data_IF_540506779807
#
_entry.id   IF_540506779807
#
_cell.length_a   1.000
_cell.length_b   1.000
_cell.length_c   1.000
_cell.angle_alpha   90.00
_cell.angle_beta   90.00
_cell.angle_gamma   90.00
#
_symmetry.space_group_name_H-M   'P 1'
#
loop_
_entity.id
_entity.type
_entity.pdbx_description
1 polymer ?
#
# COMPACT_ATOMS: atom_id res chain seq x y z
N UNK A 1 -0.10 23.52 5.07
CA UNK A 1 -0.35 23.08 5.78
C UNK A 1 0.07 21.43 5.87
N UNK A 2 1.45 21.02 6.54
CA UNK A 2 1.68 19.68 6.93
C UNK A 2 0.95 18.95 7.30
N UNK A 3 0.57 17.75 6.78
CA UNK A 3 -0.66 16.92 7.41
C UNK A 3 -0.24 16.57 8.55
N UNK A 4 -0.78 16.09 9.80
CA UNK A 4 -0.46 15.36 10.89
C UNK A 4 0.39 13.68 10.58
N UNK A 5 -0.10 13.29 10.08
CA UNK A 5 0.43 12.12 9.74
C UNK A 5 1.92 12.16 9.45
N UNK A 6 2.31 13.21 8.36
CA UNK A 6 3.42 13.52 7.73
C UNK A 6 4.38 13.91 9.16
N UNK A 7 3.48 14.70 10.05
CA UNK A 7 4.55 15.09 10.87
C UNK A 7 4.94 14.26 12.29
N UNK A 8 3.99 13.34 12.71
CA UNK A 8 4.39 11.95 13.26
C UNK A 8 5.42 11.36 12.59
N UNK A 9 5.34 10.98 11.08
CA UNK A 9 6.25 10.56 10.36
C UNK A 9 7.79 10.54 10.77
N UNK A 10 8.11 12.38 10.58
CA UNK A 10 9.14 13.29 11.12
C UNK A 10 9.70 12.56 12.09
N UNK A 11 8.67 13.11 13.18
CA UNK A 11 9.18 12.65 14.85
C UNK A 11 9.67 11.00 14.79
N UNK A 12 8.57 10.21 14.18
CA UNK A 12 9.29 9.07 14.53
C UNK A 12 10.49 8.59 13.32
N UNK A 13 11.27 9.70 12.26
CA UNK A 13 11.92 9.21 12.04
C UNK A 13 13.28 9.62 12.97
N UNK A 14 13.22 10.90 13.44
CA UNK A 14 14.09 11.37 14.47
C UNK A 14 14.48 10.91 15.39
N UNK A 15 13.35 10.20 16.29
CA UNK A 15 13.32 9.34 17.52
C UNK A 15 14.27 8.08 17.32
N UNK A 16 14.11 7.83 15.72
CA UNK A 16 15.28 6.12 15.79
C UNK A 16 16.42 6.54 14.47
N UNK A 17 16.65 8.08 15.41
CA UNK A 17 18.04 8.63 14.57
C UNK A 17 17.81 8.46 13.06
N UNK A 18 17.16 8.61 12.37
CA UNK A 18 16.86 8.59 11.00
C UNK A 18 16.25 10.00 10.73
N UNK A 19 16.98 10.45 9.00
CA UNK A 19 16.58 11.64 8.54
C UNK A 19 15.47 11.36 8.14
N UNK A 20 14.47 12.53 7.92
CA UNK A 20 12.97 11.95 7.05
C UNK A 20 13.15 12.79 5.50
N UNK A 21 14.14 11.17 4.86
CA UNK A 21 14.46 12.00 3.42
C UNK A 21 12.62 11.94 2.60
N UNK A 22 13.01 12.87 1.19
CA UNK A 22 12.64 13.41 0.07
C UNK A 22 13.02 12.68 -0.88
N UNK A 23 12.25 11.71 -2.17
CA UNK A 23 12.80 11.75 -3.44
C UNK A 23 12.99 12.97 -4.14
N UNK A 24 12.35 14.61 -3.71
CA UNK A 24 12.29 15.70 -4.09
C UNK A 24 13.81 16.18 -3.72
N UNK A 25 14.33 16.05 -3.11
CA UNK A 25 15.68 16.38 -2.55
C UNK A 25 16.28 15.84 -2.89
N UNK A 26 18.06 16.70 -3.58
CA UNK A 26 18.97 16.32 -4.54
C UNK A 26 19.26 14.94 -3.79
N UNK A 27 19.94 13.99 -4.67
CA UNK A 27 20.00 12.46 -4.37
C UNK A 27 21.06 12.11 -5.37
N UNK A 28 21.72 10.91 -5.64
CA UNK A 28 22.31 9.80 -6.35
C UNK A 28 21.73 9.24 -7.16
N UNK A 29 21.95 9.38 -8.95
CA UNK A 29 21.14 8.79 -9.56
C UNK A 29 21.62 7.51 -10.60
N UNK A 30 21.16 6.54 -10.72
CA UNK A 30 21.82 5.69 -11.14
C UNK A 30 21.56 5.31 -12.76
N UNK A 31 22.58 4.68 -13.79
CA UNK A 31 22.44 4.69 -15.14
C UNK A 31 23.23 3.17 -15.78
N UNK A 32 22.12 2.37 -16.25
CA UNK A 32 22.82 1.25 -16.81
C UNK A 32 23.19 1.51 -17.84
N UNK A 33 24.83 0.81 -18.78
CA UNK A 33 25.28 0.88 -19.35
C UNK A 33 26.06 -0.38 -19.87
N UNK A 34 25.75 -0.87 -20.55
CA UNK A 34 26.58 -2.00 -20.89
C UNK A 34 26.06 -3.61 -20.10
N UNK A 35 25.28 -3.17 -19.50
CA UNK A 35 24.95 -4.51 -18.02
C UNK A 35 25.76 -4.00 -16.76
N UNK A 36 26.45 -2.84 -17.10
CA UNK A 36 26.78 -2.09 -15.74
C UNK A 36 26.04 -0.98 -14.78
N UNK A 37 26.09 -1.10 -13.59
CA UNK A 37 25.48 -0.09 -12.91
C UNK A 37 26.44 1.07 -13.05
N UNK A 38 26.05 2.66 -13.01
CA UNK A 38 26.90 3.49 -12.99
C UNK A 38 26.22 4.64 -12.17
N UNK A 39 26.69 4.86 -11.39
CA UNK A 39 25.99 6.12 -10.07
C UNK A 39 26.61 7.52 -10.30
N UNK A 40 25.80 8.36 -10.48
CA UNK A 40 26.17 9.79 -10.35
C UNK A 40 25.68 10.37 -8.98
N UNK A 41 26.78 11.58 -8.48
CA UNK A 41 26.16 12.53 -7.41
C UNK A 41 25.38 13.25 -7.66
N UNK A 42 25.13 14.45 -6.92
CA UNK A 42 23.82 15.39 -6.63
C UNK A 42 24.17 16.39 -7.96
N UNK A 43 25.26 15.99 -8.42
CA UNK A 43 25.99 16.96 -9.75
C UNK A 43 26.25 16.20 -10.74
N UNK A 44 25.72 15.17 -11.08
CA UNK A 44 25.38 14.25 -12.06
C UNK A 44 26.67 14.13 -12.63
N UNK A 45 28.16 14.46 -11.85
CA UNK A 45 29.11 13.85 -11.78
C UNK A 45 29.36 12.21 -11.55
N UNK A 46 30.39 11.00 -12.31
CA UNK A 46 30.43 9.79 -11.97
C UNK A 46 30.78 9.57 -10.02
N UNK A 47 29.94 8.94 -9.38
CA UNK A 47 30.28 8.57 -8.66
C UNK A 47 31.48 8.13 -7.85
N UNK A 48 32.37 8.78 -6.96
CA UNK A 48 33.78 7.78 -6.98
C UNK A 48 34.35 7.69 -5.66
N UNK A 49 32.97 8.25 -4.46
CA UNK A 49 33.57 7.66 -3.31
C UNK A 49 33.15 6.21 -3.09
N UNK A 50 34.21 5.41 -2.41
CA UNK A 50 34.19 3.60 -2.63
C UNK A 50 32.95 3.47 -1.37
N UNK A 51 32.63 4.44 -0.39
CA UNK A 51 31.75 3.91 0.51
C UNK A 51 30.23 4.17 0.06
N UNK A 52 30.24 5.01 -0.63
CA UNK A 52 28.93 5.50 -1.20
C UNK A 52 28.40 4.43 -2.57
N UNK A 53 29.28 4.20 -3.40
CA UNK A 53 29.38 2.76 -4.16
C UNK A 53 28.80 1.87 -3.88
N UNK A 54 29.93 1.18 -2.60
CA UNK A 54 29.66 -0.03 -1.87
C UNK A 54 28.02 0.09 -1.31
N UNK A 55 27.34 1.16 -0.28
CA UNK A 55 26.13 1.42 0.05
C UNK A 55 25.15 1.19 -0.90
N UNK A 56 24.88 2.22 -2.44
CA UNK A 56 24.21 2.00 -3.17
C UNK A 56 24.46 1.01 -4.07
N UNK A 57 25.11 -0.39 -4.17
CA UNK A 57 25.34 -1.43 -4.44
C UNK A 57 24.41 -2.44 -3.43
N UNK A 58 24.81 -1.93 -2.20
CA UNK A 58 24.29 -2.84 -1.00
C UNK A 58 22.72 -2.59 -1.06
N UNK A 59 22.31 -1.94 -1.78
CA UNK A 59 20.72 -1.15 -1.75
C UNK A 59 20.12 -2.76 -2.50
N UNK A 60 21.08 -2.88 -3.45
CA UNK A 60 20.29 -4.01 -4.18
C UNK A 60 19.02 -3.87 -5.10
N UNK A 61 19.31 -2.28 -5.93
CA UNK A 61 18.61 -1.89 -6.70
C UNK A 61 17.80 -2.49 -8.17
N UNK A 62 16.59 -3.49 -8.12
CA UNK A 62 16.43 -4.11 -9.38
C UNK A 62 17.01 -3.49 -10.84
N UNK A 63 17.49 -3.91 -11.42
CA UNK A 63 17.72 -3.50 -13.16
C UNK A 63 17.14 -2.70 -13.75
N UNK A 64 15.92 -3.75 -13.84
CA UNK A 64 14.57 -3.23 -14.41
C UNK A 64 14.30 -2.03 -14.21
N UNK A 65 14.79 -1.19 -12.98
CA UNK A 65 13.89 0.30 -12.78
C UNK A 65 14.56 1.37 -13.16
N UNK A 66 13.87 2.13 -13.48
CA UNK A 66 14.09 3.26 -14.23
C UNK A 66 13.84 4.91 -13.10
N UNK A 67 14.21 5.08 -13.32
CA UNK A 67 14.09 6.91 -12.44
C UNK A 67 14.88 6.85 -11.38
N UNK A 68 16.13 6.30 -11.40
CA UNK A 68 16.25 6.25 -9.76
C UNK A 68 16.83 6.98 -9.27
N UNK A 69 16.56 7.34 -7.97
CA UNK A 69 16.82 8.48 -6.92
C UNK A 69 17.80 7.64 -5.45
N UNK A 70 18.34 7.78 -5.02
CA UNK A 70 19.34 7.45 -4.00
C UNK A 70 19.44 8.44 -3.66
N UNK A 71 18.98 8.13 -1.74
CA UNK A 71 19.35 9.46 -0.69
C UNK A 71 20.91 8.82 -0.73
N UNK A 72 21.35 10.63 -0.57
CA UNK A 72 22.81 10.88 -0.10
C UNK A 72 23.43 10.40 0.87
N UNK A 73 22.22 10.62 2.18
CA UNK A 73 22.46 10.39 3.39
C UNK A 73 22.22 9.06 3.83
N UNK A 74 22.87 8.47 4.57
CA UNK A 74 23.25 6.64 4.97
C UNK A 74 21.57 6.52 5.94
N UNK A 75 21.89 8.03 6.94
CA UNK A 75 20.92 7.34 7.81
C UNK A 75 19.24 8.40 7.42
N UNK A 76 19.20 7.90 5.66
CA UNK A 76 17.69 8.69 5.11
C UNK A 76 16.50 7.77 5.74
N UNK A 77 15.40 7.61 5.72
CA UNK A 77 14.26 6.50 6.31
C UNK A 77 14.01 6.33 5.09
N UNK A 78 14.16 7.05 3.78
CA UNK A 78 13.59 6.20 2.44
C UNK A 78 15.18 6.30 1.90
N UNK A 79 15.46 5.24 1.44
CA UNK A 79 16.52 5.07 1.18
C UNK A 79 16.99 5.32 -0.15
N UNK A 80 16.11 4.57 -1.69
CA UNK A 80 15.66 4.84 -3.19
C UNK A 80 14.52 4.80 -3.26
N UNK A 81 14.36 5.58 -4.14
CA UNK A 81 13.24 5.01 -5.35
C UNK A 81 13.35 4.56 -6.45
N UNK A 82 12.07 4.23 -7.50
CA UNK A 82 12.74 3.95 -8.61
C UNK A 82 11.27 3.62 -9.52
N UNK A 83 10.88 3.62 -10.99
CA UNK A 83 10.14 3.05 -11.21
C UNK A 83 10.47 1.28 -11.91
N UNK A 84 9.44 0.77 -11.71
CA UNK A 84 9.63 -0.56 -11.93
C UNK A 84 9.19 -1.03 -13.79
N UNK A 85 8.74 -1.96 -14.54
CA UNK A 85 8.66 -2.51 -15.58
C UNK A 85 7.00 -2.12 -15.67
N UNK A 86 6.16 -2.06 -14.70
CA UNK A 86 4.63 -1.31 -14.91
C UNK A 86 4.68 -0.04 -14.67
N UNK A 87 5.83 0.66 -14.71
CA UNK A 87 5.82 2.18 -14.70
C UNK A 87 5.41 2.85 -13.18
N UNK A 88 5.44 1.62 -11.98
CA UNK A 88 5.03 1.51 -10.62
C UNK A 88 6.00 2.47 -9.73
N UNK A 89 5.80 3.48 -9.16
CA UNK A 89 7.07 4.06 -8.26
C UNK A 89 7.22 3.34 -7.21
N UNK A 90 8.23 2.53 -6.80
CA UNK A 90 9.09 1.63 -6.19
C UNK A 90 9.89 1.84 -4.86
N UNK A 91 10.14 1.63 -3.50
CA UNK A 91 10.34 2.45 -2.46
C UNK A 91 11.65 1.43 -1.60
N UNK A 92 12.68 1.68 -1.44
CA UNK A 92 13.59 1.08 -0.36
C UNK A 92 13.86 1.82 0.66
N UNK A 93 13.12 1.22 1.92
CA UNK A 93 13.59 2.13 3.28
C UNK A 93 14.87 1.43 4.25
N UNK A 94 15.11 2.23 4.93
CA UNK A 94 16.28 2.23 5.98
C UNK A 94 15.75 0.94 6.70
N UNK A 95 16.38 -0.19 7.15
CA UNK A 95 15.93 -1.59 7.96
C UNK A 95 15.01 -1.49 9.01
N UNK A 96 15.91 -0.37 10.02
CA UNK A 96 15.01 0.42 11.22
C UNK A 96 14.02 1.22 10.59
N UNK A 97 13.75 1.68 9.53
CA UNK A 97 12.03 2.12 9.53
C UNK A 97 11.31 1.33 9.04
N UNK A 98 11.39 0.18 8.42
CA UNK A 98 10.58 -0.78 8.11
C UNK A 98 10.95 -1.71 9.32
N UNK A 99 11.54 -1.99 10.49
CA UNK A 99 11.38 -2.29 11.42
C UNK A 99 9.68 -1.76 12.75
N UNK A 100 10.65 -0.14 12.13
CA UNK A 100 9.46 0.74 12.95
C UNK A 100 7.62 0.81 12.61
N UNK A 101 8.11 0.37 11.55
CA UNK A 101 6.66 0.46 10.56
C UNK A 101 6.18 -0.85 11.00
N UNK A 102 6.56 -1.97 10.90
CA UNK A 102 5.74 -2.95 11.25
C UNK A 102 5.72 -3.68 12.74
N UNK A 103 6.53 -2.93 13.91
CA UNK A 103 5.98 -2.83 15.28
C UNK A 103 4.64 -1.65 15.46
N UNK A 104 4.23 -0.59 14.79
CA UNK A 104 3.33 0.00 14.68
C UNK A 104 2.13 -0.55 14.55
N UNK A 105 2.43 -1.37 13.26
CA UNK A 105 1.40 -1.90 12.74
C UNK A 105 0.60 -3.23 13.72
N UNK A 106 1.68 -4.04 14.40
CA UNK A 106 1.35 -5.00 15.38
C UNK A 106 0.45 -4.29 16.67
N UNK A 107 1.28 -3.60 16.88
CA UNK A 107 0.50 -2.36 18.12
C UNK A 107 -0.84 -2.02 17.59
N UNK A 108 -0.93 -2.05 16.59
CA UNK A 108 -2.51 -1.33 16.07
C UNK A 108 -3.67 -2.28 16.13
N UNK A 109 -2.69 -4.16 15.63
CA UNK A 109 -4.04 -4.94 15.54
C UNK A 109 -4.80 -5.43 16.39
N UNK A 110 -4.20 -5.14 17.79
CA UNK A 110 -4.51 -5.31 19.15
C UNK A 110 -6.03 -4.49 19.40
N UNK A 111 -5.80 -3.24 19.49
CA UNK A 111 -6.85 -2.49 19.06
C UNK A 111 -7.69 -2.64 18.65
N UNK A 112 -7.71 -2.97 17.39
CA UNK A 112 -8.59 -3.07 15.97
C UNK A 112 -8.89 -4.88 15.96
N UNK A 113 -8.99 -5.64 16.58
CA UNK A 113 -9.41 -6.92 17.07
C UNK A 113 -10.36 -6.72 18.67
N UNK A 114 -10.02 -5.70 19.33
CA UNK A 114 -10.76 -5.15 20.22
C UNK A 114 -12.28 -4.44 19.56
N UNK A 115 -12.31 -4.14 18.80
CA UNK A 115 -12.83 -3.26 17.89
C UNK A 115 -13.78 -3.93 17.03
N UNK A 116 -13.44 -5.26 16.78
CA UNK A 116 -14.07 -6.06 16.05
C UNK A 116 -15.46 -6.64 16.23
N UNK A 117 -16.10 -6.93 17.15
CA UNK A 117 -17.14 -7.07 17.59
C UNK A 117 -18.07 -6.03 17.39
N UNK A 118 -17.70 -4.70 17.84
CA UNK A 118 -18.90 -3.84 17.53
C UNK A 118 -18.68 -3.54 16.05
N UNK A 119 -17.87 -3.67 15.43
CA UNK A 119 -18.29 -3.35 13.78
C UNK A 119 -18.67 -4.46 13.60
N UNK A 120 -18.61 -5.84 13.83
CA UNK A 120 -19.59 -6.69 13.00
C UNK A 120 -21.18 -6.78 13.68
N UNK A 121 -21.66 -6.34 14.83
CA UNK A 121 -22.49 -5.47 15.71
C UNK A 121 -23.55 -4.45 14.61
N UNK A 122 -22.38 -3.47 14.50
CA UNK A 122 -22.62 -2.66 13.30
C UNK A 122 -23.20 -3.19 11.93
N UNK A 123 -22.32 -3.34 11.69
CA UNK A 123 -22.65 -4.40 9.70
C UNK A 123 -24.33 -5.15 9.77
N UNK A 124 -24.30 -6.00 11.10
CA UNK A 124 -25.32 -6.68 11.16
C UNK A 124 -27.16 -5.78 11.20
N UNK A 125 -26.81 -4.93 11.70
CA UNK A 125 -27.79 -3.87 12.35
C UNK A 125 -28.06 -3.36 11.17
N UNK A 126 -26.73 -2.87 10.06
CA UNK A 126 -26.77 -2.28 8.88
C UNK A 126 -27.30 -2.65 7.75
N UNK A 127 -27.35 -4.42 7.88
CA UNK A 127 -27.72 -5.00 7.30
C UNK A 127 -29.29 -5.24 6.90
N UNK A 128 -29.52 -5.12 8.29
CA UNK A 128 -31.16 -5.50 8.50
C UNK A 128 -32.12 -4.06 8.38
N UNK A 129 -31.32 -3.21 7.93
CA UNK A 129 -32.36 -1.74 7.57
C UNK A 129 -32.82 -2.00 6.06
N UNK A 130 -34.75 -1.88 6.64
CA UNK A 130 -35.16 -1.95 4.97
C UNK A 130 -34.83 -1.20 4.34
N UNK A 131 -35.17 -1.78 2.71
CA UNK A 131 -34.67 -0.54 1.45
C UNK A 131 -35.92 -0.09 0.93
N UNK A 132 -35.73 1.41 0.56
CA UNK A 132 -37.09 1.80 -0.12
C UNK A 132 -37.42 1.10 -0.97
N UNK A 133 -38.45 0.44 -1.52
CA UNK A 133 -38.85 0.04 -2.16
C UNK A 133 -39.37 0.70 -3.54
N UNK A 134 -39.97 1.78 -3.18
CA UNK A 134 -40.78 3.11 -4.28
C UNK A 134 -39.03 3.74 -4.63
N UNK A 135 -37.98 3.14 -4.36
CA UNK A 135 -36.49 4.17 -5.38
C UNK A 135 -36.36 3.00 -5.83
N UNK A 136 -36.49 2.00 -5.74
CA UNK A 136 -35.79 0.36 -6.27
C UNK A 136 -34.26 0.86 -6.36
N UNK A 137 -33.81 1.21 -4.53
CA UNK A 137 -32.20 1.93 -4.28
C UNK A 137 -31.88 1.13 -3.16
N UNK A 138 -30.85 0.57 -2.74
CA UNK A 138 -30.42 0.00 -1.14
C UNK A 138 -29.72 1.51 -0.45
N UNK A 139 -29.98 1.28 0.91
CA UNK A 139 -29.67 2.27 1.30
C UNK A 139 -27.94 2.25 1.48
N UNK A 140 -27.58 3.49 1.77
CA UNK A 140 -25.69 3.43 1.04
C UNK A 140 -25.18 2.52 2.96
N UNK A 141 -26.41 2.83 3.62
CA UNK A 141 -25.50 2.30 5.37
C UNK A 141 -25.80 0.85 4.81
N UNK A 142 -26.77 0.35 4.36
CA UNK A 142 -26.58 -1.43 3.73
C UNK A 142 -25.93 -2.06 2.88
N UNK A 143 -25.22 -1.42 1.94
CA UNK A 143 -24.17 -1.70 0.83
C UNK A 143 -23.06 -1.65 1.37
N UNK A 144 -22.25 -0.40 2.28
CA UNK A 144 -21.38 -0.21 3.15
C UNK A 144 -21.29 -1.58 4.23
N UNK A 145 -22.17 -1.70 4.78
CA UNK A 145 -22.44 -3.33 5.54
C UNK A 145 -22.18 -4.49 4.58
N UNK A 146 -22.79 -4.58 3.70
CA UNK A 146 -22.34 -6.11 3.15
C UNK A 146 -21.10 -6.12 2.51
N UNK A 147 -20.48 -4.63 2.17
CA UNK A 147 -19.17 -4.97 1.67
C UNK A 147 -18.08 -5.10 2.59
N UNK A 148 -18.36 -4.63 3.81
CA UNK A 148 -17.40 -4.56 5.34
C UNK A 148 -17.34 -6.63 5.84
N UNK A 149 -19.11 -6.71 5.75
CA UNK A 149 -19.39 -8.28 6.00
C UNK A 149 -18.42 -9.35 4.90
N UNK A 150 -18.51 -8.63 3.67
CA UNK A 150 -17.55 -9.29 2.58
C UNK A 150 -15.92 -9.33 3.05
N UNK A 151 -15.51 -8.28 3.29
CA UNK A 151 -14.06 -8.44 3.65
C UNK A 151 -13.85 -8.94 5.09
N UNK A 152 -14.53 -8.94 5.94
CA UNK A 152 -14.28 -9.77 7.33
C UNK A 152 -14.68 -11.30 7.06
N UNK A 153 -15.23 -11.73 6.19
CA UNK A 153 -15.89 -13.38 6.11
C UNK A 153 -15.00 -14.19 4.80
N UNK A 154 -14.70 -13.29 3.61
CA UNK A 154 -13.55 -13.79 3.30
C UNK A 154 -12.53 -13.41 3.04
N UNK A 155 -12.21 -12.22 3.65
CA UNK A 155 -10.67 -12.09 3.32
C UNK A 155 -10.30 -11.70 2.08
N UNK A 156 -10.91 -11.12 1.34
CA UNK A 156 -10.88 -10.53 -0.30
C UNK A 156 -10.55 -9.70 -0.22
N UNK A 157 -9.24 -8.73 -0.98
CA UNK A 157 -9.13 -7.70 -1.30
C UNK A 157 -10.26 -6.53 -1.84
N UNK A 158 -9.69 -5.22 -1.42
CA UNK A 158 -10.53 -3.91 -1.50
C UNK A 158 -10.89 -4.27 -3.47
N UNK A 159 -9.67 -4.23 -3.83
CA UNK A 159 -9.29 -3.89 -5.62
C UNK A 159 -9.18 -2.62 -5.78
N UNK A 160 -8.14 -2.08 -6.84
CA UNK A 160 -8.04 -1.60 -7.53
C UNK A 160 -8.45 -1.17 -8.78
N UNK A 161 -8.79 0.42 -9.15
CA UNK A 161 -9.18 0.35 -10.48
C UNK A 161 -7.65 0.83 -11.50
N UNK A 162 -6.78 0.92 -11.22
CA UNK A 162 -5.19 0.89 -11.88
C UNK A 162 -5.53 -0.77 -12.49
N UNK A 163 -5.84 -1.44 -11.67
CA UNK A 163 -5.30 -3.19 -11.77
C UNK A 163 -5.68 -3.80 -13.03
N UNK A 164 -6.89 -3.03 -13.34
CA UNK A 164 -8.43 -3.66 -14.57
C UNK A 164 -7.48 -3.43 -15.70
N UNK A 165 -6.28 -1.82 -15.84
CA UNK A 165 -5.65 -1.81 -17.43
C UNK A 165 -4.86 -2.56 -17.97
N UNK A 166 -4.49 -3.56 -17.09
CA UNK A 166 -3.20 -4.92 -17.76
C UNK A 166 -4.20 -5.82 -18.29
N UNK A 167 -4.88 -5.36 -19.22
CA UNK A 167 -5.12 -6.63 -20.54
C UNK A 167 -5.28 -7.65 -20.52
N UNK A 168 -3.99 -8.07 -20.10
CA UNK A 168 -3.40 -9.77 -20.08
C UNK A 168 -3.56 -10.49 -18.47
N UNK A 169 -3.81 -9.32 -18.10
CA UNK A 169 -3.99 -9.89 -16.26
C UNK A 169 -4.51 -8.89 -14.81
N UNK A 170 -5.21 -8.77 -15.39
CA UNK A 170 -6.55 -7.90 -14.92
C UNK A 170 -7.10 -8.51 -13.05
N UNK A 171 -6.92 -7.93 -12.31
CA UNK A 171 -6.82 -8.63 -10.90
C UNK A 171 -7.92 -7.48 -10.12
N UNK A 172 -8.71 -8.34 -9.83
CA UNK A 172 -10.00 -7.74 -9.38
C UNK A 172 -10.31 -7.90 -7.56
N UNK A 173 -10.92 -7.01 -6.98
CA UNK A 173 -10.88 -7.20 -5.69
C UNK A 173 -12.52 -6.84 -5.56
N UNK A 174 -12.90 -6.71 -4.29
CA UNK A 174 -14.54 -6.43 -3.96
C UNK A 174 -14.85 -5.26 -4.86
N UNK A 175 -14.63 -4.15 -4.50
CA UNK A 175 -15.04 -2.52 -5.25
C UNK A 175 -14.82 -2.86 -6.75
N UNK A 176 -14.07 -3.70 -7.52
CA UNK A 176 -13.69 -4.13 -8.90
C UNK A 176 -14.18 -5.07 -9.13
N UNK A 177 -14.86 -6.12 -8.73
CA UNK A 177 -15.76 -7.10 -9.23
C UNK A 177 -16.63 -6.49 -9.89
N UNK A 178 -17.11 -7.86 -10.87
CA UNK A 178 -17.95 -7.62 -12.15
C UNK A 178 -18.71 -9.09 -12.35
N UNK A 179 -20.08 -8.89 -12.44
CA UNK A 179 -21.24 -9.82 -12.74
C UNK A 179 -20.58 -11.07 -12.73
N UNK A 180 -19.98 -11.54 -13.70
CA UNK A 180 -18.77 -12.39 -14.42
C UNK A 180 -18.25 -13.11 -12.90
N UNK A 181 -17.80 -12.59 -12.49
CA UNK A 181 -17.11 -13.04 -11.37
C UNK A 181 -17.82 -13.67 -9.82
N UNK A 182 -19.36 -13.78 -10.27
CA UNK A 182 -20.20 -13.81 -9.20
C UNK A 182 -21.14 -14.87 -9.82
N UNK A 183 -21.38 -16.13 -8.94
CA UNK A 183 -22.43 -17.06 -9.06
C UNK A 183 -22.75 -17.09 -7.77
N UNK A 184 -24.20 -16.55 -8.23
CA UNK A 184 -25.43 -16.74 -7.17
C UNK A 184 -26.39 -18.28 -7.14
N UNK A 185 -26.18 -19.24 -6.43
CA UNK A 185 -26.65 -19.88 -6.46
C UNK A 185 -28.47 -19.84 -5.58
N UNK A 186 -29.39 -20.26 -6.13
CA UNK A 186 -30.52 -19.65 -4.98
C UNK A 186 -30.42 -20.79 -4.07
N UNK A 187 -30.35 -19.87 -2.92
CA UNK A 187 -30.25 -20.80 -1.48
C UNK A 187 -32.27 -21.02 -1.42
N UNK A 188 -32.75 -22.29 -1.69
CA UNK A 188 -33.94 -22.96 -1.04
C UNK A 188 -33.70 -22.25 0.31
N UNK A 189 -34.57 -21.33 0.81
CA UNK A 189 -35.25 -21.13 2.50
C UNK A 189 -35.92 -22.35 2.58
N UNK A 190 -35.81 -23.21 3.05
CA UNK A 190 -36.04 -23.89 4.19
C UNK A 190 -36.89 -23.79 5.33
N UNK A 191 -38.05 -22.71 4.88
CA UNK A 191 -38.69 -23.00 6.31
C UNK A 191 -39.17 -23.46 7.48
N UNK A 192 -37.59 -24.16 7.95
CA UNK A 192 -38.12 -24.89 9.22
C UNK A 192 -38.26 -23.84 10.24
N UNK A 193 -39.61 -23.76 10.28
CA UNK A 193 -39.92 -23.13 11.24
C UNK A 193 -40.60 -24.47 12.45
N UNK A 194 -39.86 -24.77 13.92
CA UNK A 194 -40.66 -25.62 14.40
C UNK A 194 -39.93 -25.58 15.61
#
# INVERSE_FOLDING_TARGET
MVNEAKKNAIANAEEAGLYYSNNTEPGYTRQIKEEKQLFFDIKDKPLKAKRELKRADELRIPPAWTDVWICDRNNGHLQATGIDAKKRTQYIYHPIWTQLRSEAKFDKMVSFGRTLPKIREQYFDNLAEEGNEKQNSLPYKRVMALIVRLLDTTFIRIGNETSRDDNEKATYGLSTMQDEHMDFEPTEITDEAD
#
